data_IF_989174795851
#
_entry.id   IF_989174795851
#
_cell.length_a   1.000
_cell.length_b   1.000
_cell.length_c   1.000
_cell.angle_alpha   90.00
_cell.angle_beta   90.00
_cell.angle_gamma   90.00
#
_symmetry.space_group_name_H-M   'P 1'
#
loop_
_entity.id
_entity.type
_entity.pdbx_description
1 polymer ?
#
# COMPACT_ATOMS: atom_id res chain seq x y z
N UNK A 1 13.97 8.51 -22.86
CA UNK A 1 12.50 8.79 -22.07
C UNK A 1 12.34 6.73 -21.82
N UNK A 2 12.21 6.20 -22.72
CA UNK A 2 11.87 4.68 -22.29
C UNK A 2 12.86 4.06 -21.45
N UNK A 3 14.02 4.10 -21.10
CA UNK A 3 14.68 3.89 -20.08
C UNK A 3 14.73 4.07 -18.78
N UNK A 4 14.06 5.50 -18.65
CA UNK A 4 13.62 6.15 -17.24
C UNK A 4 12.33 5.29 -17.00
N UNK A 5 11.40 4.99 -17.76
CA UNK A 5 10.16 4.34 -17.59
C UNK A 5 10.47 3.00 -17.32
N UNK A 6 11.18 2.44 -18.11
CA UNK A 6 11.60 1.14 -17.58
C UNK A 6 12.39 0.88 -16.05
N UNK A 7 13.04 1.94 -15.70
CA UNK A 7 13.71 1.70 -14.77
C UNK A 7 12.28 2.40 -13.01
N UNK A 8 11.73 2.91 -13.39
CA UNK A 8 10.79 3.43 -12.56
C UNK A 8 9.43 1.99 -12.55
N UNK A 9 8.73 1.68 -13.53
CA UNK A 9 8.49 0.06 -13.66
C UNK A 9 9.06 -0.78 -12.86
N UNK A 10 10.74 -1.26 -13.02
CA UNK A 10 11.46 -2.00 -12.17
C UNK A 10 11.32 -1.97 -10.67
N UNK A 11 11.17 -0.40 -10.44
CA UNK A 11 11.04 -0.15 -9.05
C UNK A 11 9.57 -0.31 -8.44
N UNK A 12 8.51 -0.35 -9.26
CA UNK A 12 7.23 -0.42 -8.75
C UNK A 12 6.97 -1.97 -8.44
N UNK A 13 7.46 -3.00 -9.47
CA UNK A 13 7.24 -4.21 -9.70
C UNK A 13 7.74 -4.71 -7.91
N UNK A 14 9.34 -4.82 -8.31
CA UNK A 14 9.72 -4.93 -6.66
C UNK A 14 8.92 -4.30 -5.21
N UNK A 15 8.11 -3.34 -5.23
CA UNK A 15 7.39 -2.90 -3.73
C UNK A 15 6.11 -3.80 -4.66
N UNK A 16 5.34 -4.19 -5.54
CA UNK A 16 4.01 -4.80 -4.95
C UNK A 16 4.13 -6.35 -5.62
N UNK A 17 5.35 -6.90 -5.75
CA UNK A 17 5.42 -8.17 -5.51
C UNK A 17 5.47 -8.91 -4.20
N UNK A 18 6.29 -8.51 -3.08
CA UNK A 18 5.96 -8.41 -1.66
C UNK A 18 5.00 -8.41 -1.46
N UNK A 19 4.28 -7.14 -1.44
CA UNK A 19 2.86 -6.70 -1.00
C UNK A 19 1.90 -7.75 -1.49
N UNK A 20 1.79 -8.20 -2.18
CA UNK A 20 0.63 -9.56 -2.55
C UNK A 20 0.95 -10.31 -1.75
N UNK A 21 2.50 -11.35 -1.83
CA UNK A 21 2.56 -12.47 -0.80
C UNK A 21 2.21 -11.91 0.42
N UNK A 22 2.61 -10.80 1.19
CA UNK A 22 2.45 -10.40 2.09
C UNK A 22 0.69 -10.26 2.84
N UNK A 23 -0.41 -9.28 1.69
CA UNK A 23 -1.74 -10.01 1.91
C UNK A 23 -2.14 -11.46 1.89
N UNK A 24 -1.55 -12.20 1.38
CA UNK A 24 -1.67 -13.73 1.35
C UNK A 24 -1.55 -13.94 2.45
N UNK A 25 -0.51 -13.78 3.35
CA UNK A 25 -0.43 -14.33 4.17
C UNK A 25 -1.16 -14.03 5.74
N UNK A 26 -1.07 -12.54 5.40
CA UNK A 26 -2.11 -12.11 6.48
C UNK A 26 -3.67 -12.82 6.72
N UNK A 27 -4.36 -12.82 5.51
CA UNK A 27 -5.37 -13.21 5.83
C UNK A 27 -5.79 -14.74 5.10
N UNK A 28 -6.80 -15.08 6.02
CA UNK A 28 -7.34 -16.52 6.17
C UNK A 28 -8.11 -16.75 4.49
N UNK A 29 -7.94 -18.01 4.12
CA UNK A 29 -7.60 -18.05 2.72
C UNK A 29 -9.74 -18.17 2.18
N UNK A 30 -10.43 -18.16 3.20
CA UNK A 30 -11.86 -17.63 3.28
C UNK A 30 -12.38 -15.92 2.85
N UNK A 31 -11.62 -15.59 2.97
CA UNK A 31 -11.82 -13.92 3.45
C UNK A 31 -11.18 -12.76 2.17
N UNK A 32 -10.17 -13.87 2.11
CA UNK A 32 -8.41 -13.13 1.34
C UNK A 32 -9.61 -12.40 -0.26
N UNK A 33 -9.93 -12.83 -0.79
CA UNK A 33 -10.22 -11.70 -2.20
C UNK A 33 -11.01 -10.57 -1.64
N UNK A 34 -12.02 -10.18 -0.65
CA UNK A 34 -12.71 -9.20 -0.12
C UNK A 34 -11.74 -8.73 0.86
N UNK A 35 -10.97 -9.34 1.47
CA UNK A 35 -9.98 -8.22 2.82
C UNK A 35 -8.99 -8.14 2.18
N UNK A 36 -8.41 -8.56 0.86
CA UNK A 36 -7.32 -7.90 -0.33
C UNK A 36 -7.67 -6.66 -1.20
N UNK A 37 -9.38 -6.75 -1.36
CA UNK A 37 -9.51 -5.65 -2.01
C UNK A 37 -10.08 -4.16 -1.30
N UNK A 38 -10.75 -4.38 0.33
CA UNK A 38 -10.31 -3.24 1.04
C UNK A 38 -9.05 -2.26 1.14
N UNK A 39 -7.88 -3.04 1.15
CA UNK A 39 -7.27 -2.10 1.52
C UNK A 39 -6.33 -0.86 -0.02
N UNK A 40 -6.87 -2.22 -0.90
CA UNK A 40 -6.46 -1.67 -2.12
C UNK A 40 -6.92 -0.72 -2.38
N UNK A 41 -8.81 -0.61 -2.21
CA UNK A 41 -9.55 0.69 -2.72
C UNK A 41 -8.99 1.70 -1.90
N UNK A 42 -9.36 1.82 -0.53
CA UNK A 42 -9.02 2.48 0.35
C UNK A 42 -7.57 3.15 -0.08
N UNK A 43 -6.61 2.77 -0.34
CA UNK A 43 -5.35 2.80 -0.70
C UNK A 43 -5.23 3.56 -2.14
N UNK A 44 -5.87 3.03 -3.21
CA UNK A 44 -5.81 3.93 -4.35
C UNK A 44 -6.85 5.08 -4.43
N UNK A 45 -8.15 4.46 -3.83
CA UNK A 45 -9.01 5.70 -3.68
C UNK A 45 -8.91 7.08 -2.89
N UNK A 46 -8.41 6.56 -1.87
CA UNK A 46 -8.18 7.89 -1.36
C UNK A 46 -6.85 8.54 -1.09
N UNK A 47 -5.84 7.96 -1.14
CA UNK A 47 -4.37 8.49 -1.11
C UNK A 47 -4.32 8.31 -2.38
N UNK A 48 -4.37 7.73 -3.80
CA UNK A 48 -3.82 7.69 -5.22
C UNK A 48 -5.07 9.08 -6.07
N UNK A 49 -6.39 8.68 -5.71
CA UNK A 49 -6.98 9.35 -6.25
C UNK A 49 -7.11 11.36 -5.64
N UNK A 50 -7.24 10.87 -4.58
CA UNK A 50 -6.91 12.45 -4.20
C UNK A 50 -5.52 13.14 -4.79
N UNK A 51 -4.79 12.61 -4.92
CA UNK A 51 -3.41 12.92 -5.60
C UNK A 51 -3.55 14.34 -6.10
N UNK A 52 -4.28 14.32 -7.35
CA UNK A 52 -4.43 14.99 -8.44
C UNK A 52 -4.90 16.72 -8.00
N UNK A 53 -6.04 16.02 -7.06
CA UNK A 53 -6.58 17.74 -6.45
C UNK A 53 -5.63 17.99 -5.46
N UNK A 54 -5.26 17.25 -4.40
CA UNK A 54 -4.50 17.88 -3.48
C UNK A 54 -2.77 18.68 -4.10
N UNK A 55 -2.52 17.77 -5.18
CA UNK A 55 -1.13 18.26 -5.66
C UNK A 55 -1.25 19.67 -6.55
N UNK A 56 -2.57 19.78 -7.25
CA UNK A 56 -2.87 21.00 -7.74
C UNK A 56 -3.64 22.28 -6.59
N UNK A 57 -3.72 21.52 -5.40
CA UNK A 57 -4.58 22.68 -4.42
C UNK A 57 -2.94 23.25 -3.72
N UNK A 58 -2.14 22.66 -3.25
CA UNK A 58 -0.80 22.72 -3.09
C UNK A 58 -0.20 23.82 -3.59
N UNK A 59 -0.08 23.41 -4.87
CA UNK A 59 0.85 24.24 -5.67
C UNK A 59 0.21 25.46 -6.11
N UNK A 60 -1.15 25.92 -6.33
CA UNK A 60 -2.13 26.76 -6.26
C UNK A 60 -1.77 27.84 -5.15
N UNK A 61 -1.69 26.96 -4.01
CA UNK A 61 -1.98 27.63 -2.53
C UNK A 61 0.07 28.23 -2.30
N UNK A 62 0.92 27.73 -3.14
CA UNK A 62 2.39 28.36 -2.89
C UNK A 62 2.83 29.06 -3.62
N UNK A 63 2.40 28.82 -4.54
CA UNK A 63 2.86 29.19 -6.19
C UNK A 63 4.22 28.94 -6.82
N UNK A 64 4.50 27.31 -5.84
CA UNK A 64 6.06 26.45 -6.13
C UNK A 64 5.68 25.36 -6.70
N UNK A 65 6.11 24.94 -8.14
CA UNK A 65 5.56 23.85 -8.90
C UNK A 65 5.86 22.76 -7.99
N UNK A 66 6.88 22.33 -7.66
CA UNK A 66 7.66 21.46 -6.86
C UNK A 66 6.80 21.78 -4.94
N UNK A 67 6.29 22.28 -4.61
CA UNK A 67 5.39 21.98 -3.89
C UNK A 67 4.82 20.78 -3.41
N UNK A 68 3.65 20.01 -4.34
CA UNK A 68 3.02 19.18 -4.48
C UNK A 68 4.02 17.60 -4.18
N UNK A 69 5.39 17.83 -4.12
CA UNK A 69 6.38 16.50 -4.13
C UNK A 69 6.32 16.27 -2.70
N UNK A 70 6.01 16.99 -1.47
CA UNK A 70 5.57 16.53 -0.06
C UNK A 70 4.82 16.20 -0.04
N UNK A 71 3.58 15.95 -0.63
CA UNK A 71 2.70 14.51 -0.61
C UNK A 71 3.35 13.51 -0.47
N UNK A 72 3.83 12.94 -1.37
CA UNK A 72 4.00 11.37 -1.52
C UNK A 72 5.36 11.30 -0.24
N UNK A 73 6.47 12.22 -0.33
CA UNK A 73 7.05 11.64 1.04
C UNK A 73 6.48 11.71 2.47
N UNK A 74 5.28 13.07 2.88
CA UNK A 74 4.66 12.95 3.89
C UNK A 74 3.90 10.96 4.05
N UNK A 75 3.19 11.01 3.01
CA UNK A 75 2.59 9.58 3.07
C UNK A 75 2.99 8.89 3.09
N UNK A 76 4.61 8.80 2.62
CA UNK A 76 5.42 7.59 2.63
C UNK A 76 6.04 7.47 3.99
N UNK A 77 6.61 8.51 4.42
CA UNK A 77 6.97 8.16 5.79
C UNK A 77 5.52 7.90 6.71
N UNK A 78 4.63 8.54 7.13
CA UNK A 78 3.21 8.18 7.73
C UNK A 78 3.06 6.41 7.53
N UNK A 79 3.40 6.27 6.20
CA UNK A 79 3.11 4.67 6.17
C UNK A 79 4.48 3.44 6.45
N UNK A 80 5.39 4.35 6.92
CA UNK A 80 6.87 3.71 6.98
C UNK A 80 6.34 3.80 8.92
N UNK A 81 5.80 4.68 9.34
CA UNK A 81 6.01 4.77 10.39
C UNK A 81 4.53 3.51 11.19
N UNK A 82 3.55 3.63 10.48
CA UNK A 82 2.89 3.14 10.66
C UNK A 82 3.04 1.45 10.31
N UNK A 83 3.33 1.23 9.39
CA UNK A 83 3.95 -0.32 9.00
C UNK A 83 4.84 -0.69 10.19
N UNK A 84 6.08 0.15 10.61
CA UNK A 84 7.19 -0.21 11.85
C UNK A 84 6.26 -0.62 13.17
N UNK A 85 5.36 0.66 13.16
CA UNK A 85 4.79 0.03 14.65
C UNK A 85 3.39 -0.40 14.76
N UNK A 86 2.73 -0.96 13.57
CA UNK A 86 1.65 -1.70 13.54
C UNK A 86 1.58 -3.23 12.55
N UNK A 87 2.22 -3.32 11.93
CA UNK A 87 2.66 -4.82 11.22
C UNK A 87 3.78 -5.38 12.06
N UNK A 88 2.87 -6.46 12.98
CA UNK A 88 3.45 -7.69 13.43
C UNK A 88 4.35 -8.76 12.50
N UNK A 89 5.41 -8.73 12.81
CA UNK A 89 6.20 -10.07 11.82
C UNK A 89 5.25 -11.17 12.12
N UNK A 90 5.00 -11.50 10.64
CA UNK A 90 4.31 -12.66 10.28
C UNK A 90 4.92 -13.79 10.26
N UNK A 91 5.79 -14.32 10.44
CA UNK A 91 6.87 -15.51 9.84
C UNK A 91 6.54 -16.68 11.39
N UNK A 92 5.38 -16.40 12.17
CA UNK A 92 4.88 -17.40 12.82
C UNK A 92 3.79 -17.53 13.01
N UNK A 93 2.80 -17.46 11.96
CA UNK A 93 1.59 -17.53 11.70
C UNK A 93 1.40 -18.83 10.23
N UNK A 94 0.90 -19.77 11.37
CA UNK A 94 0.68 -21.51 10.57
C UNK A 94 -0.71 -21.34 9.96
N UNK A 95 -0.69 -20.98 8.69
CA UNK A 95 -1.59 -20.37 7.97
C UNK A 95 -2.71 -22.01 7.79
N UNK A 96 -2.09 -23.09 7.94
CA UNK A 96 -2.47 -24.56 8.15
C UNK A 96 -3.00 -24.92 9.35
N UNK A 97 -2.92 -24.73 10.12
CA UNK A 97 -3.39 -24.39 11.45
C UNK A 97 -4.70 -24.30 11.77
N UNK A 98 -5.29 -23.96 11.07
CA UNK A 98 -7.15 -23.85 11.37
C UNK A 98 -7.60 -24.81 11.38
N UNK A 99 -7.59 -25.53 12.55
CA UNK A 99 -8.24 -26.37 12.91
C UNK A 99 -10.03 -26.41 13.11
N UNK A 100 -10.45 -27.24 11.69
CA UNK A 100 -11.49 -26.93 11.47
C UNK A 100 -12.96 -27.59 12.83
N UNK A 101 -12.31 -27.95 13.90
CA UNK A 101 -12.91 -28.68 14.95
C UNK A 101 -13.61 -27.97 15.85
N UNK A 102 -13.60 -26.37 15.44
CA UNK A 102 -14.70 -25.50 15.86
C UNK A 102 -15.66 -24.53 15.17
N UNK A 103 -16.20 -25.61 14.75
CA UNK A 103 -17.61 -25.11 13.80
C UNK A 103 -18.64 -25.67 14.39
N UNK A 104 -19.49 -25.25 15.00
CA UNK A 104 -21.00 -25.67 15.60
C UNK A 104 -21.59 -26.48 14.37
#
# INVERSE_FOLDING_TARGET
TEVILVIMVIYVTMVYGPIAAFLVEVFPTKIRYTSMSLPYHIGNGWFGGMLPLTATAMVAATGDIYYDLWYPIVVSIMTLVIGALFLSETRHRDIRTYDHSMLP
#
